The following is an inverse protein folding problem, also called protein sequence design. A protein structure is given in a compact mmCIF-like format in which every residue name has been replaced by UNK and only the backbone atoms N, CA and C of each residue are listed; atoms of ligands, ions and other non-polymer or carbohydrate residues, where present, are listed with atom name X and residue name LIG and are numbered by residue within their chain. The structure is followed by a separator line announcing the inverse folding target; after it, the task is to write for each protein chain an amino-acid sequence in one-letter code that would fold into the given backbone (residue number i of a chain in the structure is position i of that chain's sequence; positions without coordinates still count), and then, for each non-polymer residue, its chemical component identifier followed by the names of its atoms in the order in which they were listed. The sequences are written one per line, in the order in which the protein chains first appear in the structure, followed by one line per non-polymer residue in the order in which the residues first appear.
data_IF_976267872699
#
_entry.id   IF_976267872699
#
_cell.length_a   1.000
_cell.length_b   1.000
_cell.length_c   1.000
_cell.angle_alpha   90.00
_cell.angle_beta   90.00
_cell.angle_gamma   90.00
#
_symmetry.space_group_name_H-M   'P 1'
#
loop_
_entity.id
_entity.type
_entity.pdbx_description
1 polymer ?
#
# COMPACT_ATOMS: atom_id res chain seq x y z
N UNK A 1 14.74 -35.94 12.07
CA UNK A 1 14.79 -35.13 11.01
C UNK A 1 13.62 -34.95 10.22
N UNK A 2 13.53 -33.54 9.22
CA UNK A 2 12.56 -32.70 9.12
C UNK A 2 12.43 -33.32 7.80
N UNK A 3 11.25 -33.74 7.48
CA UNK A 3 10.57 -34.04 6.01
C UNK A 3 10.67 -32.96 4.87
N UNK A 4 10.91 -33.57 4.00
CA UNK A 4 11.44 -32.24 3.23
C UNK A 4 9.68 -32.35 2.21
N UNK A 5 9.71 -30.74 1.94
CA UNK A 5 8.84 -30.48 1.51
C UNK A 5 8.60 -30.94 0.62
N UNK A 6 6.97 -31.42 -0.05
CA UNK A 6 6.83 -32.10 -2.09
C UNK A 6 7.06 -31.11 -2.37
N UNK A 7 7.35 -31.11 -3.81
CA UNK A 7 7.96 -30.53 -4.86
C UNK A 7 6.06 -29.50 -4.86
N UNK A 8 5.11 -30.16 -5.02
CA UNK A 8 4.16 -29.51 -4.98
C UNK A 8 3.76 -27.63 -4.06
N UNK A 9 4.06 -28.29 -3.11
CA UNK A 9 4.15 -27.17 -1.72
C UNK A 9 5.32 -26.25 -2.06
N UNK A 10 6.60 -26.55 -2.30
CA UNK A 10 7.84 -25.58 -2.79
C UNK A 10 7.53 -24.58 -4.37
N UNK A 11 6.80 -25.37 -4.87
CA UNK A 11 6.05 -24.33 -6.55
C UNK A 11 5.04 -23.65 -5.92
N UNK A 12 4.03 -23.98 -5.19
CA UNK A 12 3.16 -23.22 -4.51
C UNK A 12 3.35 -21.75 -3.41
N UNK A 13 4.78 -22.37 -2.85
CA UNK A 13 4.83 -21.27 -2.01
C UNK A 13 5.96 -20.46 -3.10
N UNK A 14 6.66 -20.65 -4.01
CA UNK A 14 7.14 -19.92 -4.79
C UNK A 14 6.23 -19.25 -5.67
N UNK A 15 5.14 -19.49 -6.08
CA UNK A 15 4.26 -18.51 -6.86
C UNK A 15 3.52 -17.78 -5.64
N UNK A 16 3.13 -18.03 -4.53
CA UNK A 16 2.44 -16.71 -3.57
C UNK A 16 3.40 -15.71 -3.16
N UNK A 17 4.91 -16.64 -3.12
CA UNK A 17 5.72 -15.32 -2.85
C UNK A 17 5.89 -14.43 -4.04
N UNK A 18 5.92 -15.07 -4.98
CA UNK A 18 6.39 -14.38 -6.77
C UNK A 18 4.42 -13.09 -6.72
N UNK A 19 3.89 -13.57 -6.14
CA UNK A 19 2.16 -13.17 -6.65
C UNK A 19 2.47 -11.65 -5.69
N UNK A 20 2.79 -11.75 -4.04
CA UNK A 20 2.77 -10.87 -3.17
C UNK A 20 4.32 -9.67 -3.42
N UNK A 21 5.10 -10.05 -3.98
CA UNK A 21 6.15 -9.36 -4.91
C UNK A 21 5.50 -8.72 -5.37
N UNK A 22 5.08 -8.93 -6.85
CA UNK A 22 4.43 -8.78 -8.00
C UNK A 22 3.16 -7.42 -7.02
N UNK A 23 2.41 -8.06 -6.52
CA UNK A 23 1.48 -6.83 -5.72
C UNK A 23 1.87 -5.65 -4.84
N UNK A 24 2.97 -6.19 -4.37
CA UNK A 24 3.38 -4.71 -3.81
C UNK A 24 4.32 -4.04 -4.31
N UNK A 25 5.17 -4.24 -5.53
CA UNK A 25 5.68 -3.68 -6.48
C UNK A 25 5.01 -2.67 -6.75
N UNK A 26 3.71 -3.01 -7.41
CA UNK A 26 2.40 -2.25 -8.22
C UNK A 26 1.97 -1.29 -7.33
N UNK A 27 2.19 -1.52 -5.96
CA UNK A 27 0.96 -0.77 -4.72
C UNK A 27 1.96 0.54 -4.54
N UNK A 28 3.74 0.16 -4.56
CA UNK A 28 4.90 0.66 -4.50
C UNK A 28 4.86 1.99 -6.29
N UNK A 29 4.37 1.12 -7.19
CA UNK A 29 4.38 2.29 -8.30
C UNK A 29 3.15 3.08 -8.78
N UNK A 30 2.35 2.62 -8.26
CA UNK A 30 0.85 3.64 -7.93
C UNK A 30 1.24 4.70 -6.52
N UNK A 31 1.76 4.21 -5.58
CA UNK A 31 2.09 4.86 -4.58
C UNK A 31 2.61 6.01 -5.54
N UNK A 32 3.97 5.95 -5.90
CA UNK A 32 5.07 7.13 -6.61
C UNK A 32 4.14 7.80 -7.36
N UNK A 33 2.87 7.36 -7.78
CA UNK A 33 2.44 8.78 -8.78
C UNK A 33 1.80 9.59 -8.09
N UNK A 34 1.32 8.66 -7.24
CA UNK A 34 -0.05 9.66 -5.82
C UNK A 34 0.53 10.54 -4.93
N UNK A 35 2.01 9.71 -4.50
CA UNK A 35 3.09 11.08 -4.12
C UNK A 35 3.39 12.49 -4.55
N UNK A 36 4.21 12.00 -6.10
CA UNK A 36 4.20 12.81 -7.31
C UNK A 36 2.89 13.71 -7.97
N UNK A 37 1.86 13.64 -7.54
CA UNK A 37 0.60 13.92 -7.80
C UNK A 37 0.77 15.27 -6.63
N UNK A 38 0.81 14.72 -5.30
CA UNK A 38 1.18 15.76 -4.12
C UNK A 38 2.10 17.03 -4.24
N UNK A 39 3.37 16.55 -4.63
CA UNK A 39 4.26 17.29 -4.92
C UNK A 39 3.95 18.54 -6.18
N UNK A 40 3.49 17.98 -7.20
CA UNK A 40 2.92 18.77 -8.03
C UNK A 40 2.38 19.43 -7.74
N UNK A 41 1.24 19.23 -7.29
CA UNK A 41 -0.13 20.24 -6.49
C UNK A 41 0.31 20.89 -5.72
N UNK A 42 1.15 20.70 -4.19
CA UNK A 42 2.31 21.22 -4.14
C UNK A 42 2.83 22.37 -4.13
N UNK A 43 3.82 22.60 -5.16
CA UNK A 43 4.49 23.64 -6.05
C UNK A 43 3.56 24.46 -6.71
N UNK A 44 2.68 23.85 -7.34
CA UNK A 44 1.78 25.18 -7.72
C UNK A 44 0.98 25.95 -6.45
N UNK A 45 0.95 25.67 -5.42
CA UNK A 45 0.46 26.67 -4.65
C UNK A 45 1.52 27.47 -4.15
N UNK A 46 2.49 27.31 -3.96
CA UNK A 46 3.71 28.31 -3.89
C UNK A 46 4.10 28.82 -4.87
N UNK A 47 4.01 28.28 -6.38
CA UNK A 47 4.77 29.17 -7.93
C UNK A 47 2.97 30.39 -7.86
N UNK A 48 2.08 29.88 -7.44
CA UNK A 48 1.10 30.91 -7.84
C UNK A 48 0.55 31.32 -6.58
N UNK A 49 1.21 31.38 -5.14
CA UNK A 49 1.02 32.28 -3.94
C UNK A 49 -0.64 31.69 -3.53
N UNK A 50 -0.73 30.91 -4.10
CA UNK A 50 -2.33 30.48 -3.36
C UNK A 50 -2.51 30.30 -1.88
N UNK A 51 -3.35 29.80 -0.88
CA UNK A 51 -3.85 29.35 0.36
C UNK A 51 -2.31 28.39 0.97
N UNK A 52 -1.53 28.65 1.73
CA UNK A 52 -0.58 27.77 2.03
C UNK A 52 -1.52 26.52 2.72
N UNK A 53 -2.21 26.14 3.32
CA UNK A 53 -3.10 25.63 3.77
C UNK A 53 -3.42 24.37 2.83
N UNK A 54 -3.70 24.73 1.37
CA UNK A 54 -3.56 23.55 0.28
C UNK A 54 -2.33 22.80 0.02
N UNK A 55 -1.15 23.43 0.71
CA UNK A 55 -0.53 22.62 0.06
C UNK A 55 -0.09 21.47 0.50
N UNK A 56 -0.04 20.52 -0.67
CA UNK A 56 -0.38 18.86 -0.21
C UNK A 56 1.34 18.09 0.11
N UNK A 57 2.32 18.90 -0.29
CA UNK A 57 3.97 18.82 -0.31
C UNK A 57 4.62 18.75 1.11
N UNK A 58 5.79 17.98 0.98
CA UNK A 58 6.43 18.71 2.14
C UNK A 58 8.17 18.18 1.79
N UNK A 59 9.16 17.84 3.40
CA UNK A 59 10.00 17.68 2.55
C UNK A 59 9.95 16.17 2.17
N UNK A 60 11.18 15.46 1.01
CA UNK A 60 11.95 16.34 1.02
C UNK A 60 12.32 17.67 -0.42
N UNK A 61 10.83 18.42 -0.97
CA UNK A 61 10.45 18.87 -2.09
C UNK A 61 10.51 20.27 -1.41
N UNK A 62 10.01 20.37 0.11
CA UNK A 62 9.76 21.52 0.62
C UNK A 62 10.56 21.36 1.81
N UNK A 63 10.74 22.65 2.75
CA UNK A 63 11.61 23.12 3.93
C UNK A 63 10.28 22.14 5.01
N UNK A 64 9.43 22.61 4.83
CA UNK A 64 8.55 21.94 6.09
C UNK A 64 8.34 20.33 5.98
N UNK A 65 8.22 19.81 7.61
CA UNK A 65 7.74 18.49 7.94
C UNK A 65 6.46 19.10 8.01
N UNK A 66 5.83 17.91 7.22
CA UNK A 66 4.43 18.06 6.95
C UNK A 66 3.93 16.79 6.85
N UNK A 67 2.22 16.31 7.46
CA UNK A 67 1.67 15.02 7.09
C UNK A 67 2.24 13.86 5.80
N UNK A 68 2.61 14.74 4.39
CA UNK A 68 2.76 14.32 3.31
C UNK A 68 4.36 13.43 3.83
N UNK A 69 5.20 14.25 4.27
CA UNK A 69 6.64 13.83 4.73
C UNK A 69 6.85 12.50 6.04
N UNK A 70 5.18 12.73 6.99
CA UNK A 70 5.32 11.22 7.58
C UNK A 70 4.90 10.17 6.89
N UNK A 71 3.77 10.42 5.76
CA UNK A 71 3.38 9.38 5.27
C UNK A 71 4.50 8.95 4.32
N UNK A 72 5.36 9.55 3.24
CA UNK A 72 6.12 9.25 2.50
C UNK A 72 7.03 8.44 3.13
N UNK A 73 7.65 8.82 4.67
CA UNK A 73 8.48 8.22 5.37
C UNK A 73 7.80 6.44 5.44
N UNK A 74 6.69 6.98 6.19
CA UNK A 74 6.15 5.60 7.14
C UNK A 74 5.79 4.55 5.11
N UNK A 75 5.08 5.04 4.14
CA UNK A 75 4.56 4.15 3.43
C UNK A 75 5.54 3.47 2.89
N UNK A 76 6.63 4.14 2.46
CA UNK A 76 8.01 3.91 1.61
C UNK A 76 9.04 2.69 2.85
N UNK A 77 8.60 2.94 4.22
CA UNK A 77 9.57 1.94 5.05
C UNK A 77 8.82 0.73 5.30
N UNK A 78 7.13 0.88 5.65
CA UNK A 78 6.44 -0.40 5.78
C UNK A 78 6.28 -1.65 4.44
N UNK A 79 6.40 -0.38 3.21
CA UNK A 79 6.43 -1.47 1.93
C UNK A 79 8.21 -2.12 1.65
N UNK A 80 8.59 -1.09 1.70
CA UNK A 80 10.65 -1.91 1.60
C UNK A 80 10.62 -2.68 2.89
N UNK A 81 10.43 -2.68 3.90
CA UNK A 81 10.73 -3.90 4.91
C UNK A 81 9.75 -5.05 4.63
N UNK A 82 8.51 -4.58 3.91
CA UNK A 82 7.56 -5.83 4.00
C UNK A 82 8.22 -6.61 2.55
N UNK A 83 8.73 -6.06 1.47
CA UNK A 83 9.33 -6.42 0.07
C UNK A 83 10.55 -7.68 0.85
N UNK A 84 11.47 -6.19 1.74
CA UNK A 84 12.63 -7.04 1.74
C UNK A 84 12.51 -8.88 2.84
N UNK A 85 11.42 -8.48 3.47
CA UNK A 85 11.06 -10.30 4.28
C UNK A 85 10.56 -11.25 3.60
N UNK A 86 9.44 -10.58 2.34
CA UNK A 86 8.87 -11.30 1.26
C UNK A 86 10.16 -11.55 0.38
N UNK A 87 11.55 -10.98 -0.29
CA UNK A 87 12.49 -11.36 -0.46
C UNK A 87 13.01 -12.63 0.22
N UNK A 88 13.34 -12.47 1.59
CA UNK A 88 14.01 -13.97 2.28
C UNK A 88 12.62 -14.86 2.78
N UNK A 89 11.18 -14.70 2.00
CA UNK A 89 10.85 -16.65 2.36
C UNK A 89 9.74 -16.05 3.39
N UNK A 90 9.68 -14.79 3.73
CA UNK A 90 9.15 -14.61 5.28
C UNK A 90 7.91 -13.34 4.34
N UNK A 91 6.49 -14.25 4.63
CA UNK A 91 5.63 -14.00 3.40
C UNK A 91 3.96 -13.36 4.24
N UNK A 92 3.60 -13.61 5.68
CA UNK A 92 2.45 -13.90 5.98
C UNK A 92 1.59 -12.91 6.64
N UNK A 93 2.37 -12.50 8.38
CA UNK A 93 1.73 -11.86 9.16
C UNK A 93 2.22 -10.50 9.02
N UNK A 94 3.21 -9.76 8.46
CA UNK A 94 3.48 -8.47 8.77
C UNK A 94 2.64 -7.83 7.14
N UNK A 95 2.20 -8.17 5.97
CA UNK A 95 1.42 -8.01 4.95
C UNK A 95 0.27 -7.45 5.37
N UNK A 96 -0.43 -8.21 6.50
CA UNK A 96 -1.77 -8.36 6.60
C UNK A 96 -1.86 -6.36 7.42
N UNK A 97 -0.94 -6.75 8.46
CA UNK A 97 -0.51 -5.44 9.58
C UNK A 97 -0.04 -4.34 8.48
N UNK A 98 0.61 -4.16 7.68
CA UNK A 98 0.83 -3.30 6.57
C UNK A 98 -0.59 -2.98 5.97
N UNK A 99 -1.06 -3.64 5.04
CA UNK A 99 -2.61 -3.29 4.80
C UNK A 99 -3.43 -2.83 5.52
N UNK A 100 -3.49 -2.64 7.27
CA UNK A 100 -4.35 -2.53 7.96
C UNK A 100 -4.00 -0.54 8.15
N UNK A 101 -2.54 -0.70 8.69
CA UNK A 101 -1.76 0.75 8.39
C UNK A 101 -1.87 1.63 7.70
N UNK A 102 -1.46 1.18 6.42
CA UNK A 102 -1.65 1.74 4.90
C UNK A 102 -3.17 2.44 4.72
N UNK A 103 -4.22 1.70 4.55
CA UNK A 103 -5.55 1.51 4.45
C UNK A 103 -6.15 2.58 5.52
N UNK A 104 -5.63 2.47 6.47
CA UNK A 104 -6.39 3.34 7.78
C UNK A 104 -5.62 4.74 7.74
N UNK A 105 -4.56 5.37 7.08
CA UNK A 105 -3.85 6.28 6.92
C UNK A 105 -4.56 6.67 5.46
N UNK A 106 -4.86 5.27 4.42
CA UNK A 106 -5.29 6.18 3.29
C UNK A 106 -6.83 6.99 3.46
N UNK A 107 -7.78 6.43 4.72
CA UNK A 107 -9.01 6.37 4.63
C UNK A 107 -9.07 7.87 5.79
N UNK A 108 -8.32 8.10 6.55
CA UNK A 108 -8.01 9.21 7.84
C UNK A 108 -7.62 10.62 6.19
N UNK A 109 -6.69 10.70 5.83
CA UNK A 109 -6.51 11.53 5.17
C UNK A 109 -7.20 11.82 3.36
N UNK A 110 -8.12 10.91 3.25
CA UNK A 110 -9.00 11.64 2.04
C UNK A 110 -10.29 11.44 2.35
N UNK A 111 -10.70 11.55 3.75
CA UNK A 111 -12.04 10.81 4.04
C UNK A 111 -12.73 11.48 5.29
N UNK A 112 -11.40 11.57 6.03
CA UNK A 112 -12.02 11.89 7.75
C UNK A 112 -11.49 13.45 7.92
N UNK A 113 -12.37 13.90 8.22
CA UNK A 113 -11.93 15.58 8.68
C UNK A 113 -12.86 16.65 7.55
N UNK A 114 -12.57 17.84 8.24
CA UNK A 114 -12.33 19.21 7.11
C UNK A 114 -11.32 19.17 6.47
N UNK A 115 -9.96 18.94 6.99
CA UNK A 115 -8.85 18.93 5.43
C UNK A 115 -8.90 17.45 4.61
N UNK A 116 -10.23 16.63 4.43
CA UNK A 116 -10.20 15.94 4.16
C UNK A 116 -9.20 16.00 2.43
N UNK A 117 -8.84 15.25 1.87
CA UNK A 117 -8.45 15.17 0.06
C UNK A 117 -9.69 14.33 -0.41
N UNK A 118 -10.80 14.68 -0.40
CA UNK A 118 -11.83 14.15 -1.13
C UNK A 118 -11.69 14.10 -2.82
N UNK A 119 -12.10 12.71 -3.16
CA UNK A 119 -12.03 13.12 -4.45
C UNK A 119 -12.19 14.10 -5.68
N UNK A 120 -13.46 14.29 -4.90
CA UNK A 120 -14.12 16.02 -5.71
C UNK A 120 -13.09 17.00 -5.57
N UNK A 121 -12.56 17.53 -4.19
CA UNK A 121 -10.95 18.52 -4.06
C UNK A 121 -10.24 18.05 -4.94
N UNK A 122 -9.43 16.60 -4.94
CA UNK A 122 -8.31 16.25 -6.21
C UNK A 122 -8.68 16.59 -7.26
N UNK A 123 -10.10 16.15 -8.09
CA UNK A 123 -10.38 16.71 -9.29
C UNK A 123 -9.89 18.16 -9.61
N UNK A 124 -10.79 18.78 -8.74
CA UNK A 124 -11.13 20.36 -8.52
C UNK A 124 -9.84 21.22 -8.69
N UNK A 125 -8.35 20.40 -7.96
CA UNK A 125 -7.67 21.26 -7.76
C UNK A 125 -6.49 21.34 -8.87
N UNK A 126 -6.74 20.32 -10.23
CA UNK A 126 -6.20 20.67 -11.20
C UNK A 126 -6.88 21.21 -12.52
N UNK A 127 -6.20 22.14 -13.22
CA UNK A 127 -6.61 23.14 -14.50
C UNK A 127 -7.35 22.16 -15.04
N UNK A 128 -6.28 21.14 -15.70
CA UNK A 128 -6.53 20.53 -16.65
C UNK A 128 -7.67 19.29 -16.25
N UNK A 129 -9.02 19.23 -17.10
CA UNK A 129 -9.62 18.08 -16.29
C UNK A 129 -9.03 16.76 -16.24
N UNK A 130 -8.85 16.51 -17.50
CA UNK A 130 -7.75 15.23 -17.52
C UNK A 130 -6.87 14.82 -16.22
N UNK A 131 -5.84 15.95 -15.99
CA UNK A 131 -5.09 15.84 -15.02
C UNK A 131 -5.31 15.19 -13.90
N UNK A 132 -7.25 16.02 -13.44
CA UNK A 132 -7.94 15.49 -12.44
C UNK A 132 -8.16 14.38 -12.40
N UNK A 133 -8.73 13.93 -13.55
CA UNK A 133 -9.32 12.50 -13.49
C UNK A 133 -8.40 11.41 -13.12
N UNK A 134 -7.24 11.59 -13.78
CA UNK A 134 -5.86 11.03 -13.51
C UNK A 134 -5.44 10.56 -12.16
N UNK A 135 -5.37 12.19 -11.70
CA UNK A 135 -5.23 12.08 -10.01
C UNK A 135 -6.14 11.50 -9.17
N UNK A 136 -7.58 11.45 -9.72
CA UNK A 136 -8.53 10.77 -8.80
C UNK A 136 -8.62 9.08 -9.31
N UNK A 137 -8.25 8.85 -10.19
CA UNK A 137 -8.24 7.38 -10.63
C UNK A 137 -7.08 6.67 -10.03
N UNK A 138 -5.89 7.08 -9.64
CA UNK A 138 -4.70 6.92 -9.23
C UNK A 138 -4.73 6.41 -7.90
N UNK A 139 -5.54 8.07 -7.35
CA UNK A 139 -5.85 7.66 -5.34
C UNK A 139 -7.07 6.22 -5.41
N UNK A 140 -7.35 5.94 -6.51
CA UNK A 140 -8.43 4.67 -6.19
C UNK A 140 -7.59 3.32 -6.79
N UNK A 141 -6.67 3.75 -7.56
CA UNK A 141 -5.64 2.53 -7.78
C UNK A 141 -4.82 2.20 -6.82
N UNK A 142 -4.40 2.95 -5.81
CA UNK A 142 -3.68 3.01 -4.99
C UNK A 142 -4.66 2.53 -3.92
N UNK A 143 -5.57 3.03 -3.23
CA UNK A 143 -6.42 2.15 -2.38
C UNK A 143 -6.79 0.66 -2.75
N UNK A 144 -6.87 0.31 -4.68
CA UNK A 144 -7.21 -1.06 -4.83
C UNK A 144 -5.90 -1.82 -4.39
N UNK A 145 -4.77 -1.51 -4.61
CA UNK A 145 -3.44 -2.04 -4.57
C UNK A 145 -3.54 -2.52 -2.90
N UNK A 146 -3.70 -1.35 -2.04
CA UNK A 146 -3.57 -1.52 -0.61
C UNK A 146 -4.32 -2.92 0.24
N UNK A 147 -5.97 -2.72 -0.31
CA UNK A 147 -6.65 -4.01 -0.60
C UNK A 147 -6.56 -4.93 -0.56
N UNK A 148 -5.62 -5.23 -2.11
CA UNK A 148 -5.30 -6.10 -2.59
C UNK A 148 -3.99 -7.21 -2.29
N UNK A 149 -3.36 -6.14 -1.09
CA UNK A 149 -2.65 -6.84 -0.14
C UNK A 149 -2.84 -7.44 0.85
N UNK A 150 -4.09 -6.59 1.41
CA UNK A 150 -4.80 -7.38 2.61
C UNK A 150 -5.40 -8.79 2.54
N UNK A 151 -6.15 -8.41 1.29
CA UNK A 151 -7.29 -9.38 0.77
C UNK A 151 -5.96 -11.07 0.42
N UNK A 152 -4.69 -10.72 -0.13
CA UNK A 152 -3.88 -11.54 -0.36
C UNK A 152 -2.97 -11.99 0.95
N UNK A 153 -2.76 -11.46 1.48
CA UNK A 153 -2.27 -11.39 3.04
C UNK A 153 -3.52 -12.41 3.79
N UNK A 154 -4.78 -12.70 3.81
CA UNK A 154 -5.60 -13.27 4.41
C UNK A 154 -6.04 -14.26 3.75
N UNK A 155 -5.65 -14.87 2.01
CA UNK A 155 -5.79 -15.74 1.65
C UNK A 155 -4.40 -17.06 2.00
N UNK A 156 -3.16 -15.78 1.93
CA UNK A 156 -2.15 -16.62 2.77
C UNK A 156 -2.19 -17.24 4.21
N UNK A 157 -3.24 -17.00 4.69
CA UNK A 157 -3.39 -17.26 6.20
C UNK A 157 -3.88 -18.30 6.06
N UNK A 158 -5.67 -18.21 5.72
CA UNK A 158 -6.31 -19.51 5.23
C UNK A 158 -5.63 -20.55 4.70
N UNK A 159 -4.63 -20.53 3.82
CA UNK A 159 -3.72 -22.06 3.10
C UNK A 159 -3.26 -22.37 3.98
N UNK A 160 -2.71 -21.70 4.99
CA UNK A 160 -1.50 -22.27 5.96
C UNK A 160 -2.49 -22.90 7.40
N UNK A 161 -3.44 -22.53 7.06
CA UNK A 161 -4.05 -22.95 8.45
C UNK A 161 -4.89 -24.62 8.17
N UNK A 162 -5.49 -24.47 7.06
CA UNK A 162 -5.97 -25.85 6.67
C UNK A 162 -5.14 -26.55 6.27
N UNK A 163 -3.42 -26.74 7.02
CA UNK A 163 -2.27 -27.87 6.58
C UNK A 163 -2.21 -28.39 7.99
N UNK A 164 -3.06 -27.78 8.67
CA UNK A 164 -2.42 -28.11 9.97
C UNK A 164 -3.60 -29.20 11.04
N UNK A 165 -5.16 -28.41 10.71
CA UNK A 165 -6.19 -29.66 11.04
C UNK A 165 -6.36 -31.14 10.32
N UNK A 166 -5.43 -31.30 9.10
CA UNK A 166 -5.69 -32.26 8.93
C UNK A 166 -4.98 -33.96 9.27
N UNK A 167 -4.20 -33.65 9.98
CA UNK A 167 -3.26 -35.13 10.42
C UNK A 167 -3.36 -35.54 11.40
N UNK A 168 -4.04 -35.19 12.37
CA UNK A 168 -4.53 -35.52 14.24
C UNK A 168 -5.22 -35.81 14.16
N UNK A 169 -6.40 -36.41 13.84
CA UNK A 169 -8.03 -37.31 13.63
C UNK A 169 -7.59 -38.63 12.82
N UNK A 170 -6.83 -38.90 12.84
CA UNK A 170 -6.83 -40.70 12.06
C UNK A 170 -5.62 -41.23 12.53
N UNK A 171 -4.91 -41.15 14.20
CA UNK A 171 -4.07 -41.90 14.75
C UNK A 171 -4.50 -41.47 15.94
N UNK A 172 -5.87 -42.40 16.27
CA UNK A 172 -6.65 -42.67 17.45
C UNK A 172 -7.39 -44.02 17.17
N UNK A 173 -6.99 -45.13 16.39
CA UNK A 173 -7.53 -46.59 16.84
C UNK A 173 -6.67 -47.74 16.90
#
# INVERSE_FOLDING_TARGET
MAARPSIKSARTAGLLRRRTLVIAWVTVAVGTLHFLDHVIRGYYVVDRGLDPSWNHSGWPFMSEFTPFTASLIGVYGLLGAGIWLTSRGRVAGHWFVTSLLLGALVVWVHFVGAPAETPAGIYRSWANPVAGVVAVANTFAVIAAVLGLGVNAVVLAGRSGGRVGGRDVLRGR
#
